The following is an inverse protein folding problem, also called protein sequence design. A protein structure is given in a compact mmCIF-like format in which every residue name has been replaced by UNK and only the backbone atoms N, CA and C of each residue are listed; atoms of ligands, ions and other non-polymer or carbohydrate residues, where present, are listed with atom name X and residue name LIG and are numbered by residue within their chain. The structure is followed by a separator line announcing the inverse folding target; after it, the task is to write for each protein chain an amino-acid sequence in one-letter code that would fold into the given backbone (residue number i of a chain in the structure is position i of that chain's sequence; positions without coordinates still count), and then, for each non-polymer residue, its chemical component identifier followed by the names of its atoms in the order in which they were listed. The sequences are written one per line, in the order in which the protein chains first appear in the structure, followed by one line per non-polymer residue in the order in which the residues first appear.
data_IF_161754045338
#
_entry.id   IF_161754045338
#
_cell.length_a   1.000
_cell.length_b   1.000
_cell.length_c   1.000
_cell.angle_alpha   90.00
_cell.angle_beta   90.00
_cell.angle_gamma   90.00
#
_symmetry.space_group_name_H-M   'P 1'
#
loop_
_entity.id
_entity.type
_entity.pdbx_description
1 polymer ?
#
# COMPACT_ATOMS: atom_id res chain seq x y z
N UNK A 1 -25.30 -0.31 -1.72
CA UNK A 1 -25.67 -0.77 -3.43
C UNK A 1 -23.64 -0.79 -3.93
N UNK A 2 -23.04 -1.44 -4.66
CA UNK A 2 -22.12 -0.81 -4.96
C UNK A 2 -22.31 -0.44 -6.47
N UNK A 3 -21.74 0.43 -6.92
CA UNK A 3 -22.03 0.95 -8.48
C UNK A 3 -21.54 0.44 -9.47
N UNK A 4 -22.58 0.27 -10.25
CA UNK A 4 -22.31 -0.63 -11.62
C UNK A 4 -20.78 -0.46 -12.34
N UNK A 5 -20.40 0.91 -12.14
CA UNK A 5 -19.19 0.80 -12.50
C UNK A 5 -17.75 0.02 -12.01
N UNK A 6 -18.10 -0.25 -10.73
CA UNK A 6 -17.42 -1.35 -10.01
C UNK A 6 -17.68 -2.46 -9.79
N UNK A 7 -18.76 -2.94 -10.58
CA UNK A 7 -19.24 -4.34 -11.12
C UNK A 7 -18.36 -4.52 -12.43
N UNK A 8 -18.71 -3.71 -13.40
CA UNK A 8 -18.06 -3.81 -14.65
C UNK A 8 -16.17 -4.15 -14.64
N UNK A 9 -15.68 -3.06 -13.56
CA UNK A 9 -14.45 -3.12 -13.75
C UNK A 9 -14.07 -4.30 -13.36
N UNK A 10 -14.31 -4.84 -12.64
CA UNK A 10 -14.25 -6.21 -12.12
C UNK A 10 -14.43 -7.31 -12.59
N UNK A 11 -15.74 -7.25 -13.83
CA UNK A 11 -16.08 -8.11 -14.95
C UNK A 11 -14.74 -7.77 -15.63
N UNK A 12 -14.62 -7.02 -16.56
CA UNK A 12 -13.28 -6.55 -17.34
C UNK A 12 -11.82 -7.04 -16.95
N UNK A 13 -11.54 -6.86 -15.72
CA UNK A 13 -10.34 -6.99 -15.06
C UNK A 13 -10.53 -8.74 -14.54
N UNK A 14 -11.42 -9.02 -14.80
CA UNK A 14 -11.51 -10.79 -14.06
C UNK A 14 -11.01 -11.58 -15.81
N UNK A 15 -11.81 -11.06 -16.90
CA UNK A 15 -12.36 -11.71 -18.65
C UNK A 15 -10.56 -11.12 -19.22
N UNK A 16 -9.80 -10.24 -18.35
CA UNK A 16 -8.38 -9.80 -18.94
C UNK A 16 -7.47 -11.09 -18.20
N UNK A 17 -7.62 -11.10 -16.68
CA UNK A 17 -6.53 -12.33 -16.14
C UNK A 17 -6.69 -13.59 -17.18
N UNK A 18 -8.66 -14.29 -17.11
CA UNK A 18 -8.70 -15.25 -17.82
C UNK A 18 -7.85 -15.21 -19.30
N UNK A 19 -7.74 -14.64 -19.91
CA UNK A 19 -7.44 -14.48 -21.42
C UNK A 19 -5.98 -13.87 -21.43
N UNK A 20 -5.28 -13.58 -19.86
CA UNK A 20 -3.88 -13.08 -20.25
C UNK A 20 -3.22 -14.11 -19.00
N UNK A 21 -3.25 -15.12 -18.21
CA UNK A 21 -2.71 -16.16 -17.48
C UNK A 21 -1.65 -15.94 -17.01
N UNK A 22 -0.83 -15.49 -17.69
CA UNK A 22 0.77 -15.50 -17.28
C UNK A 22 1.17 -14.16 -17.32
N UNK A 23 0.59 -12.95 -18.35
CA UNK A 23 1.26 -11.85 -18.35
C UNK A 23 0.48 -10.88 -17.07
N UNK A 24 -0.62 -11.29 -16.95
CA UNK A 24 -1.65 -9.93 -15.79
C UNK A 24 -0.86 -9.84 -14.43
N UNK A 25 -0.21 -11.06 -14.48
CA UNK A 25 0.50 -10.80 -12.84
C UNK A 25 1.69 -10.02 -12.78
N UNK A 26 2.40 -9.59 -13.74
CA UNK A 26 3.22 -8.60 -13.78
C UNK A 26 2.93 -7.05 -13.79
N UNK A 27 1.86 -6.77 -14.56
CA UNK A 27 1.10 -5.62 -14.42
C UNK A 27 0.43 -5.46 -13.16
N UNK A 28 -0.04 -6.56 -12.46
CA UNK A 28 -0.72 -6.58 -11.46
C UNK A 28 0.78 -6.27 -10.00
N UNK A 29 1.44 -7.01 -10.24
CA UNK A 29 2.65 -6.78 -8.82
C UNK A 29 3.26 -5.47 -9.25
N UNK A 30 3.65 -4.59 -10.76
CA UNK A 30 3.95 -3.67 -10.67
C UNK A 30 3.33 -2.62 -10.20
N UNK A 31 2.00 -2.48 -10.16
CA UNK A 31 0.97 -1.64 -9.85
C UNK A 31 0.73 -1.61 -8.25
N UNK A 32 1.18 -2.83 -7.32
CA UNK A 32 0.76 -3.33 -6.26
C UNK A 32 2.27 -2.89 -5.19
N UNK A 33 3.91 -3.30 -6.14
CA UNK A 33 4.75 -2.48 -6.14
C UNK A 33 4.66 -1.22 -5.86
N UNK A 34 4.69 -0.46 -6.85
CA UNK A 34 4.62 0.84 -6.89
C UNK A 34 3.52 1.79 -5.87
N UNK A 35 2.70 1.38 -5.21
CA UNK A 35 1.54 1.61 -3.90
C UNK A 35 2.56 1.17 -2.30
N UNK A 36 3.11 0.15 -2.60
CA UNK A 36 4.37 0.07 -1.67
C UNK A 36 5.43 0.80 -1.32
N UNK A 37 5.53 1.48 -2.78
CA UNK A 37 7.22 1.77 -2.79
C UNK A 37 6.68 3.16 -2.72
N UNK A 38 5.86 4.11 -2.91
CA UNK A 38 4.67 5.12 -2.51
C UNK A 38 4.56 5.34 -0.99
N UNK A 39 4.30 4.31 -0.14
CA UNK A 39 3.75 4.91 0.82
C UNK A 39 5.30 4.09 1.64
N UNK A 40 5.88 3.68 1.34
CA UNK A 40 7.75 3.78 2.08
C UNK A 40 8.23 4.86 1.85
N UNK A 41 7.91 5.53 1.07
CA UNK A 41 8.48 6.80 0.91
C UNK A 41 7.94 8.31 1.64
N UNK A 42 6.57 7.72 1.84
CA UNK A 42 5.75 8.50 2.84
C UNK A 42 6.20 8.95 4.11
N UNK A 43 6.39 7.70 4.40
CA UNK A 43 6.69 7.31 6.06
C UNK A 43 8.35 7.37 6.44
N UNK A 44 8.88 7.37 5.22
CA UNK A 44 10.43 7.68 5.35
C UNK A 44 10.19 9.23 5.71
N UNK A 45 10.12 9.65 4.48
CA UNK A 45 9.44 11.58 4.61
C UNK A 45 9.75 12.24 5.58
N UNK A 46 7.91 11.76 6.31
CA UNK A 46 7.50 11.91 7.72
C UNK A 46 8.31 11.76 8.71
N UNK A 47 8.92 10.41 8.77
CA UNK A 47 10.07 9.87 10.06
C UNK A 47 11.00 10.71 10.02
N UNK A 48 11.70 11.65 9.37
CA UNK A 48 12.73 12.77 9.20
C UNK A 48 12.26 13.90 9.54
N UNK A 49 10.73 14.25 10.01
CA UNK A 49 10.47 15.84 10.18
C UNK A 49 10.53 15.24 11.72
N UNK A 50 10.31 17.12 12.55
CA UNK A 50 11.03 16.96 14.41
C UNK A 50 10.10 15.98 14.92
N UNK A 51 8.97 15.97 14.72
CA UNK A 51 7.76 15.36 14.95
C UNK A 51 7.07 13.98 14.17
N UNK A 52 7.73 13.58 13.55
CA UNK A 52 7.50 12.25 12.32
C UNK A 52 6.75 11.34 12.79
N UNK A 53 8.07 10.58 13.83
CA UNK A 53 7.96 9.47 14.80
C UNK A 53 6.50 9.46 15.43
N UNK A 54 6.59 10.46 16.04
CA UNK A 54 4.70 10.79 16.76
C UNK A 54 3.51 10.62 15.70
N UNK A 55 3.71 11.33 14.77
CA UNK A 55 2.92 11.13 13.61
C UNK A 55 2.80 9.94 13.40
N UNK A 56 3.64 9.10 12.93
CA UNK A 56 3.50 7.72 12.54
C UNK A 56 2.62 7.01 13.57
N UNK A 57 3.30 6.75 14.93
CA UNK A 57 2.91 6.28 15.75
C UNK A 57 1.17 6.16 16.22
N UNK A 58 0.90 7.45 15.96
CA UNK A 58 -0.73 8.15 15.52
C UNK A 58 -1.65 7.35 14.32
N UNK A 59 -0.52 7.25 13.46
CA UNK A 59 -1.41 7.08 12.48
C UNK A 59 -1.76 5.65 12.35
N UNK A 60 -0.49 4.68 12.90
CA UNK A 60 -0.85 3.27 13.17
C UNK A 60 -1.42 2.88 14.27
N UNK A 61 -1.80 3.63 14.88
CA UNK A 61 -2.00 3.37 16.26
C UNK A 61 -1.19 2.22 17.13
N UNK A 62 -0.03 2.56 17.04
CA UNK A 62 1.14 1.41 17.18
C UNK A 62 1.14 1.67 18.93
N UNK A 63 0.46 0.60 19.76
CA UNK A 63 0.42 0.40 21.18
C UNK A 63 1.56 -0.15 21.88
N UNK A 64 2.58 -1.07 21.04
CA UNK A 64 3.80 -1.58 21.68
C UNK A 64 5.00 -0.81 21.02
N UNK A 65 5.52 0.36 21.70
CA UNK A 65 6.36 1.12 20.87
C UNK A 65 8.15 0.20 21.45
N UNK A 66 8.18 -0.73 22.26
CA UNK A 66 9.27 -1.51 22.30
C UNK A 66 9.56 -2.50 21.12
N UNK A 67 8.23 -3.24 20.54
CA UNK A 67 8.36 -4.00 19.61
C UNK A 67 8.71 -3.31 18.28
N UNK A 68 8.16 -1.98 18.17
CA UNK A 68 8.53 -1.32 16.69
C UNK A 68 9.64 -0.35 17.01
N UNK A 69 10.86 -0.78 17.79
CA UNK A 69 12.11 0.10 17.81
C UNK A 69 12.52 -0.03 16.53
N UNK A 70 12.32 -1.02 15.46
CA UNK A 70 13.10 -0.62 14.01
C UNK A 70 12.35 0.37 13.76
N UNK A 71 10.52 0.87 13.51
CA UNK A 71 10.17 1.65 12.88
C UNK A 71 10.75 3.03 13.66
N UNK A 72 11.19 2.83 14.57
CA UNK A 72 11.60 3.99 15.35
C UNK A 72 13.17 4.95 15.22
N UNK A 73 13.52 4.25 15.06
CA UNK A 73 15.39 3.64 14.84
C UNK A 73 15.40 4.29 12.66
N UNK A 74 15.58 5.22 12.64
CA UNK A 74 16.25 5.75 11.38
C UNK A 74 17.79 6.54 12.40
#
# INVERSE_FOLDING_TARGET
MRDVSHADFVGRWANFVKDNPNKWRKFHNDFINSQIRSSRGFIERLSRQDNGKEKIVKLYSIKNLQGYKRLLRV
#
